data_IF_516772911652
#
_entry.id   IF_516772911652
#
_cell.length_a   1.000
_cell.length_b   1.000
_cell.length_c   1.000
_cell.angle_alpha   90.00
_cell.angle_beta   90.00
_cell.angle_gamma   90.00
#
_symmetry.space_group_name_H-M   'P 1'
#
loop_
_entity.id
_entity.type
_entity.pdbx_description
1 polymer ?
#
# COMPACT_ATOMS: atom_id res chain seq x y z
N UNK A 1 -11.80 9.98 16.71
CA UNK A 1 -12.28 8.73 16.32
C UNK A 1 -11.11 8.17 15.62
N UNK A 2 -10.60 7.36 15.46
CA UNK A 2 -9.10 6.76 14.87
C UNK A 2 -9.68 5.80 13.97
N UNK A 3 -8.75 6.34 12.77
CA UNK A 3 -9.48 6.12 11.65
C UNK A 3 -8.45 4.64 11.36
N UNK A 4 -9.03 3.47 11.01
CA UNK A 4 -8.35 2.39 10.37
C UNK A 4 -7.98 2.53 8.79
N UNK A 5 -7.32 1.77 8.35
CA UNK A 5 -7.43 1.92 6.43
C UNK A 5 -8.59 1.21 6.43
N UNK A 6 -9.13 0.06 7.21
CA UNK A 6 -10.37 -0.46 7.05
C UNK A 6 -11.46 0.32 6.72
N UNK A 7 -11.69 1.40 7.73
CA UNK A 7 -12.83 2.48 7.72
C UNK A 7 -12.37 3.63 6.53
N UNK A 8 -11.10 3.59 6.45
CA UNK A 8 -10.91 4.35 5.01
C UNK A 8 -11.54 3.89 3.80
N UNK A 9 -11.67 2.77 3.26
CA UNK A 9 -11.71 1.89 2.14
C UNK A 9 -13.66 1.75 2.67
N UNK A 10 -13.91 1.34 3.49
CA UNK A 10 -15.01 1.32 3.83
C UNK A 10 -16.17 2.22 3.50
N UNK A 11 -15.28 3.60 3.52
CA UNK A 11 -16.35 5.09 3.20
C UNK A 11 -16.18 5.07 1.47
N UNK A 12 -14.60 4.72 1.05
CA UNK A 12 -14.74 4.45 -0.64
C UNK A 12 -16.06 3.37 -0.94
N UNK A 13 -15.77 2.41 -0.80
CA UNK A 13 -16.85 1.15 -0.97
C UNK A 13 -18.57 2.12 -1.27
N UNK A 14 -18.39 2.85 0.21
CA UNK A 14 -20.12 3.78 -0.08
C UNK A 14 -20.09 4.90 -1.04
N UNK A 15 -18.73 5.10 -2.07
CA UNK A 15 -18.74 6.34 -3.02
C UNK A 15 -18.22 7.50 -2.46
N UNK A 16 -18.59 8.05 -3.37
CA UNK A 16 -17.59 9.61 -3.74
C UNK A 16 -17.75 10.31 -2.45
N UNK A 17 -18.49 10.53 -2.56
CA UNK A 17 -19.43 11.50 -1.03
C UNK A 17 -19.13 11.21 0.35
N UNK A 18 -19.60 9.66 0.16
CA UNK A 18 -19.13 9.09 1.22
C UNK A 18 -17.75 9.17 1.94
N UNK A 19 -16.90 8.74 0.97
CA UNK A 19 -15.13 9.24 0.93
C UNK A 19 -14.97 10.69 1.72
N UNK A 20 -15.06 11.58 0.51
CA UNK A 20 -15.23 12.98 0.59
C UNK A 20 -15.63 13.61 2.91
N UNK A 21 -16.65 13.02 2.57
CA UNK A 21 -17.00 13.22 4.04
C UNK A 21 -16.46 12.29 5.13
N UNK A 22 -15.65 11.56 5.11
CA UNK A 22 -14.96 10.94 5.83
C UNK A 22 -13.23 11.00 6.03
N UNK A 23 -12.76 11.66 5.04
CA UNK A 23 -11.64 12.96 4.69
C UNK A 23 -11.93 14.03 5.25
N UNK A 24 -12.72 14.63 5.34
CA UNK A 24 -13.08 16.23 5.68
C UNK A 24 -13.35 16.34 7.41
N UNK A 25 -13.75 14.69 8.11
CA UNK A 25 -14.37 15.06 9.13
C UNK A 25 -13.52 15.22 9.87
N UNK A 26 -12.00 15.05 10.22
CA UNK A 26 -11.34 15.41 11.16
C UNK A 26 -10.80 14.65 12.18
N UNK A 27 -10.50 13.11 11.05
CA UNK A 27 -10.50 11.75 11.21
C UNK A 27 -8.51 11.87 11.75
N UNK A 28 -7.94 11.51 12.63
CA UNK A 28 -7.00 11.26 13.26
C UNK A 28 -7.07 9.63 12.14
N UNK A 29 -5.37 9.38 10.93
CA UNK A 29 -5.15 8.38 10.88
C UNK A 29 -4.67 7.89 11.81
N UNK A 30 -4.48 6.42 12.25
CA UNK A 30 -3.44 5.17 12.75
C UNK A 30 -3.28 4.48 11.71
N UNK A 31 -2.24 5.30 11.51
CA UNK A 31 -1.35 3.73 10.26
C UNK A 31 -0.66 2.76 10.36
N UNK A 32 -0.93 2.04 11.98
CA UNK A 32 -0.69 0.99 12.35
C UNK A 32 0.06 0.17 11.75
N UNK A 33 1.38 1.69 11.82
CA UNK A 33 2.87 1.10 11.60
C UNK A 33 3.39 0.03 12.21
N UNK A 34 3.95 -0.80 12.12
CA UNK A 34 4.87 -1.66 12.79
C UNK A 34 6.27 -1.06 13.73
N UNK A 35 7.00 -1.50 14.89
CA UNK A 35 8.20 -1.00 15.18
C UNK A 35 9.31 -0.92 13.87
N UNK A 36 9.06 -2.35 13.17
CA UNK A 36 10.17 -2.05 11.97
C UNK A 36 10.16 -0.59 10.81
N UNK A 37 8.57 -0.39 10.77
CA UNK A 37 8.07 0.61 9.95
C UNK A 37 8.92 2.12 10.75
N UNK A 38 8.35 2.12 11.77
CA UNK A 38 8.89 3.59 12.55
C UNK A 38 9.91 3.45 12.36
N UNK A 39 11.38 2.42 13.08
CA UNK A 39 12.84 2.66 13.11
C UNK A 39 12.99 3.10 11.66
N UNK A 40 12.32 2.67 10.60
CA UNK A 40 12.68 2.88 9.08
C UNK A 40 12.30 4.53 8.76
N UNK A 41 11.52 4.71 9.41
CA UNK A 41 10.93 6.15 9.30
C UNK A 41 11.62 7.50 9.73
N UNK A 42 12.35 6.36 10.57
CA UNK A 42 13.05 7.64 11.37
C UNK A 42 14.52 7.59 11.18
N UNK A 43 15.17 6.82 10.13
CA UNK A 43 16.72 6.42 9.87
C UNK A 43 16.52 6.17 8.15
N UNK A 44 16.83 5.06 7.02
CA UNK A 44 16.86 5.23 5.89
C UNK A 44 15.15 6.48 5.14
N UNK A 45 14.73 5.75 5.78
CA UNK A 45 13.18 6.60 5.04
C UNK A 45 12.85 7.72 6.29
N UNK A 46 13.80 8.67 6.44
CA UNK A 46 13.40 10.02 7.22
C UNK A 46 12.55 11.18 6.45
N UNK A 47 13.21 10.93 5.29
CA UNK A 47 12.64 12.06 4.37
C UNK A 47 11.77 11.81 3.87
N UNK A 48 10.43 10.41 4.08
CA UNK A 48 9.90 10.22 3.29
C UNK A 48 8.71 10.94 3.47
N UNK A 49 8.24 11.91 4.60
CA UNK A 49 7.32 12.80 5.22
C UNK A 49 7.36 13.91 4.59
N UNK A 50 8.56 14.58 3.69
CA UNK A 50 8.82 15.81 2.99
C UNK A 50 8.16 15.23 1.25
N UNK A 51 7.83 14.14 1.27
CA UNK A 51 7.13 13.73 -0.10
C UNK A 51 6.07 13.87 0.30
N UNK A 52 5.20 13.16 1.12
CA UNK A 52 3.81 12.77 1.39
C UNK A 52 2.99 14.27 1.89
N UNK A 53 3.52 15.10 2.61
CA UNK A 53 3.53 15.97 3.23
C UNK A 53 2.70 16.86 1.78
N UNK A 54 3.22 17.17 0.59
CA UNK A 54 3.17 18.13 -0.23
C UNK A 54 2.27 17.97 -0.86
N UNK A 55 2.07 16.18 -1.24
CA UNK A 55 1.29 15.90 -2.15
C UNK A 55 -0.57 15.56 -1.64
N UNK A 56 -0.43 15.85 0.14
CA UNK A 56 -1.52 16.43 0.34
C UNK A 56 -1.95 17.75 0.41
N UNK A 57 -1.23 18.82 0.27
CA UNK A 57 -1.16 20.13 0.42
C UNK A 57 -2.55 20.57 -0.41
N UNK A 58 -2.58 20.08 -1.10
CA UNK A 58 -4.15 20.53 -1.75
C UNK A 58 -5.09 19.99 -1.87
N UNK A 59 -5.47 19.16 -0.35
CA UNK A 59 -6.62 18.61 -0.37
C UNK A 59 -6.68 16.98 -0.77
N UNK A 60 -7.59 16.47 -0.18
CA UNK A 60 -7.66 14.77 -0.26
C UNK A 60 -7.76 14.12 -1.95
N UNK A 61 -8.11 15.21 -2.69
CA UNK A 61 -8.95 14.63 -3.93
C UNK A 61 -7.65 13.21 -4.30
N UNK A 62 -6.82 13.37 -4.46
CA UNK A 62 -5.91 12.35 -5.32
C UNK A 62 -6.11 10.95 -4.37
N UNK A 63 -6.14 11.11 -3.13
CA UNK A 63 -6.04 10.10 -2.06
C UNK A 63 -7.68 9.51 -2.12
N UNK A 64 -8.58 10.29 -2.67
CA UNK A 64 -10.04 9.71 -2.84
C UNK A 64 -9.85 8.87 -3.80
N UNK A 65 -9.79 9.42 -5.14
CA UNK A 65 -9.27 8.74 -6.16
C UNK A 65 -8.76 7.35 -6.27
N UNK A 66 -7.48 7.48 -5.66
CA UNK A 66 -6.77 6.00 -5.47
C UNK A 66 -7.94 4.79 -4.60
N UNK A 67 -8.41 5.47 -3.69
CA UNK A 67 -9.62 4.70 -2.64
C UNK A 67 -10.63 4.01 -3.00
N UNK A 68 -11.06 4.94 -4.51
CA UNK A 68 -12.33 4.64 -5.26
C UNK A 68 -11.99 3.84 -6.08
N UNK A 69 -10.50 3.67 -6.19
CA UNK A 69 -10.02 2.84 -7.18
C UNK A 69 -9.57 1.14 -6.83
N UNK A 70 -9.35 1.27 -6.07
CA UNK A 70 -9.25 0.19 -4.70
C UNK A 70 -10.35 -0.96 -4.33
N UNK A 71 -11.39 -0.49 -4.64
CA UNK A 71 -13.08 -0.84 -4.01
C UNK A 71 -13.75 -0.99 -5.51
N UNK A 72 -13.31 -0.30 -6.57
CA UNK A 72 -14.07 -0.91 -7.60
C UNK A 72 -13.14 -1.73 -8.51
N UNK A 73 -14.60 -2.85 -9.48
CA UNK A 73 -13.76 -3.78 -10.67
C UNK A 73 -12.22 -3.46 -11.35
N UNK A 74 -11.28 -3.80 -11.13
CA UNK A 74 -10.42 -3.22 -12.37
C UNK A 74 -10.08 -3.37 -13.49
N UNK A 75 -11.09 -3.91 -14.31
CA UNK A 75 -11.74 -4.34 -15.44
C UNK A 75 -10.29 -5.07 -15.99
N UNK A 76 -9.32 -6.05 -15.46
CA UNK A 76 -8.62 -7.10 -15.81
C UNK A 76 -8.37 -7.88 -15.34
N UNK A 77 -8.46 -9.18 -15.49
CA UNK A 77 -8.19 -10.72 -14.50
C UNK A 77 -6.27 -10.61 -14.43
N UNK A 78 -6.11 -10.66 -13.19
CA UNK A 78 -4.55 -10.19 -12.56
C UNK A 78 -3.65 -11.50 -13.14
N UNK A 79 -4.47 -13.00 -14.08
CA UNK A 79 -4.15 -14.15 -15.01
C UNK A 79 -3.87 -13.75 -16.04
N UNK A 80 -3.90 -12.43 -16.68
CA UNK A 80 -4.00 -11.71 -18.37
C UNK A 80 -2.23 -11.52 -17.95
N UNK A 81 -1.47 -11.20 -16.94
CA UNK A 81 -0.14 -10.86 -16.53
C UNK A 81 0.96 -11.67 -17.22
N UNK A 82 1.57 -11.63 -18.15
CA UNK A 82 2.88 -12.33 -18.76
C UNK A 82 3.72 -11.86 -18.36
N UNK A 83 4.30 -10.20 -18.39
CA UNK A 83 5.70 -10.18 -17.79
C UNK A 83 5.85 -11.02 -16.62
N UNK A 84 7.25 -11.15 -16.42
CA UNK A 84 7.42 -11.49 -15.10
C UNK A 84 7.44 -10.44 -14.30
N UNK A 85 6.91 -11.13 -12.85
CA UNK A 85 6.19 -10.46 -11.71
C UNK A 85 6.83 -10.54 -10.18
N UNK A 86 7.40 -9.27 -9.48
CA UNK A 86 7.96 -9.68 -8.13
C UNK A 86 6.80 -9.09 -7.52
N UNK A 87 6.47 -9.56 -6.56
CA UNK A 87 5.69 -9.52 -5.27
C UNK A 87 6.89 -9.35 -4.33
N UNK A 88 7.42 -8.00 -3.64
CA UNK A 88 7.85 -8.18 -2.25
C UNK A 88 7.16 -7.38 -1.32
N UNK A 89 6.64 -8.28 -0.17
CA UNK A 89 6.03 -8.14 0.85
C UNK A 89 6.16 -8.40 2.11
N UNK A 90 6.27 -7.19 3.26
CA UNK A 90 6.56 -7.39 4.93
C UNK A 90 5.36 -8.00 5.06
N UNK A 91 6.01 -9.38 5.99
CA UNK A 91 4.92 -10.25 6.43
C UNK A 91 4.12 -9.38 7.74
N UNK A 92 4.82 -8.45 8.25
CA UNK A 92 3.86 -7.36 9.40
C UNK A 92 3.24 -6.58 8.51
N UNK A 93 3.17 -6.32 7.72
CA UNK A 93 2.24 -5.08 7.11
C UNK A 93 1.05 -5.26 7.20
N UNK A 94 0.55 -4.50 8.55
CA UNK A 94 -0.64 -3.98 9.04
C UNK A 94 -1.55 -2.91 8.15
N UNK A 95 -0.73 -2.70 7.55
CA UNK A 95 -2.21 -1.24 6.02
C UNK A 95 -2.40 -1.73 4.97
N UNK A 96 -1.93 -2.98 4.70
CA UNK A 96 -2.04 -3.95 3.32
C UNK A 96 -1.52 -5.35 3.96
N UNK A 97 -2.55 -6.05 4.14
CA UNK A 97 -2.50 -7.55 4.80
C UNK A 97 -1.78 -8.36 3.44
N UNK A 98 -0.46 -9.09 4.01
CA UNK A 98 0.42 -9.94 2.81
C UNK A 98 -0.61 -11.13 2.19
N UNK A 99 -1.67 -11.41 2.85
CA UNK A 99 -2.43 -11.92 2.04
C UNK A 99 -3.34 -11.48 0.64
N UNK A 100 -3.06 -11.01 0.35
CA UNK A 100 -3.03 -9.83 -0.43
C UNK A 100 -2.32 -10.18 -1.74
N UNK A 101 -0.64 -10.07 -1.77
CA UNK A 101 0.32 -10.61 -2.34
C UNK A 101 0.18 -12.12 -2.32
N UNK A 102 -0.16 -13.05 -1.39
CA UNK A 102 -0.65 -14.09 -1.51
C UNK A 102 -1.43 -15.11 -2.45
N UNK A 103 -2.71 -13.97 -2.36
CA UNK A 103 -3.63 -14.19 -3.66
C UNK A 103 -3.00 -13.67 -4.59
N UNK A 104 -2.59 -12.70 -5.08
CA UNK A 104 -2.11 -12.24 -6.01
C UNK A 104 -1.32 -13.18 -6.95
N UNK A 105 -0.10 -13.96 -6.02
CA UNK A 105 0.69 -14.88 -6.36
C UNK A 105 -0.09 -16.14 -6.54
N UNK A 106 -1.32 -16.40 -6.77
CA UNK A 106 -2.27 -17.79 -6.68
C UNK A 106 -3.05 -17.52 -8.10
N UNK A 107 -2.54 -16.26 -8.56
CA UNK A 107 -3.40 -15.90 -10.39
C UNK A 107 -2.53 -15.62 -11.14
N UNK A 108 -1.76 -14.63 -10.84
CA UNK A 108 -0.50 -14.47 -12.46
C UNK A 108 0.27 -15.92 -12.34
N UNK A 109 0.60 -16.02 -13.77
CA UNK A 109 1.65 -16.86 -13.92
C UNK A 109 2.47 -17.18 -14.11
N UNK A 110 3.47 -15.80 -14.10
CA UNK A 110 4.97 -15.77 -13.96
C UNK A 110 5.42 -14.98 -12.81
N UNK A 111 4.61 -15.26 -11.42
CA UNK A 111 5.18 -14.91 -10.53
C UNK A 111 6.07 -15.00 -9.25
N UNK A 112 7.01 -14.21 -8.56
CA UNK A 112 7.73 -14.72 -7.69
C UNK A 112 7.02 -14.11 -6.36
N UNK A 113 6.78 -14.66 -5.97
CA UNK A 113 6.48 -13.90 -3.98
C UNK A 113 7.77 -13.78 -3.62
N UNK A 114 8.33 -12.87 -2.88
CA UNK A 114 9.17 -12.87 -1.60
C UNK A 114 8.32 -11.86 -0.23
N UNK A 115 8.47 -12.67 0.85
CA UNK A 115 7.72 -12.34 2.20
C UNK A 115 8.76 -11.76 2.85
N UNK A 116 9.43 -10.74 3.62
CA UNK A 116 10.18 -10.37 4.22
C UNK A 116 9.99 -10.45 5.59
N UNK A 117 10.45 -11.17 6.43
CA UNK A 117 9.94 -11.90 8.43
C UNK A 117 10.53 -10.31 8.42
N UNK A 118 9.36 -10.17 9.41
CA UNK A 118 9.56 -8.82 10.45
C UNK A 118 8.71 -7.63 9.63
N UNK A 119 9.48 -7.40 8.72
CA UNK A 119 9.20 -6.15 7.92
C UNK A 119 7.05 -5.73 7.68
N UNK A 120 7.67 -4.82 7.49
CA UNK A 120 5.75 -3.75 7.35
C UNK A 120 5.77 -3.15 6.02
N UNK A 121 4.65 -2.29 6.16
CA UNK A 121 4.20 -1.40 5.07
C UNK A 121 5.51 -0.76 4.16
N UNK A 122 6.25 0.33 5.37
CA UNK A 122 7.47 1.13 5.01
C UNK A 122 8.89 0.27 4.95
N UNK A 123 8.90 -0.74 6.05
CA UNK A 123 10.34 -1.55 6.39
C UNK A 123 10.87 -2.72 4.89
N UNK A 124 9.86 -2.74 4.31
CA UNK A 124 10.01 -3.25 2.92
C UNK A 124 10.43 -2.90 1.79
N UNK A 125 10.58 -1.59 2.06
CA UNK A 125 11.29 -0.61 0.99
C UNK A 125 12.85 -0.61 0.83
N UNK A 126 13.33 -1.09 2.54
CA UNK A 126 14.87 -1.76 2.32
C UNK A 126 15.11 -2.76 1.84
N UNK A 127 14.44 -3.40 1.13
CA UNK A 127 15.09 -4.45 0.35
C UNK A 127 14.86 -3.53 -1.36
N UNK A 128 14.39 -2.76 -1.80
CA UNK A 128 14.21 -2.24 -3.28
C UNK A 128 15.57 -2.10 -4.09
N UNK A 129 16.89 -2.06 -3.83
CA UNK A 129 17.81 -2.81 -4.56
C UNK A 129 17.50 -4.34 -4.72
N UNK A 130 17.13 -5.06 -4.10
CA UNK A 130 17.24 -6.14 -4.23
C UNK A 130 16.09 -6.54 -5.22
N UNK A 131 15.14 -6.00 -5.50
CA UNK A 131 13.71 -6.25 -6.34
C UNK A 131 14.30 -5.32 -7.46
N UNK A 132 15.51 -4.30 -7.20
CA UNK A 132 15.81 -3.45 -8.98
C UNK A 132 16.92 -4.40 -9.26
N UNK A 133 17.58 -5.37 -8.62
CA UNK A 133 18.48 -6.28 -9.42
C UNK A 133 17.72 -7.59 -10.09
N UNK A 134 16.53 -7.55 -9.60
CA UNK A 134 16.25 -8.62 -9.87
C UNK A 134 15.04 -8.27 -11.57
N UNK A 135 14.93 -6.95 -11.36
CA UNK A 135 14.14 -6.63 -12.96
C UNK A 135 15.66 -6.89 -13.85
N UNK A 136 16.91 -6.43 -13.08
CA UNK A 136 18.36 -6.70 -14.38
C UNK A 136 18.00 -8.23 -14.68
N UNK A 137 17.95 -8.97 -14.36
CA UNK A 137 17.78 -10.06 -14.60
C UNK A 137 17.03 -10.78 -15.58
N UNK A 138 16.23 -10.15 -16.18
CA UNK A 138 14.86 -10.36 -16.46
C UNK A 138 14.62 -9.94 -18.14
#
# INVERSE_FOLDING_TARGET
>A
MVASAEGSLRAAAAGREAKERYETSGVEYDMEFSEADLATLNGSWSWFGKVVGPALANGPGPLIDDDLAYVTPWGFDPASITAPTLLLHGDRDGINPPTHSQWLATRIPNVELRLTPGDGHISVLDHAESALDWLLTR
#
